data_IF_550804171247
#
_entry.id   IF_550804171247
#
_cell.length_a   1.000
_cell.length_b   1.000
_cell.length_c   1.000
_cell.angle_alpha   90.00
_cell.angle_beta   90.00
_cell.angle_gamma   90.00
#
_symmetry.space_group_name_H-M   'P 1'
#
loop_
_entity.id
_entity.type
_entity.pdbx_description
1 polymer ?
#
# COMPACT_ATOMS: atom_id res chain seq x y z
N UNK A 1 -0.32 -17.23 30.11
CA UNK A 1 -1.16 -16.69 28.76
C UNK A 1 -0.74 -17.38 27.97
N UNK A 2 -1.12 -18.59 26.88
CA UNK A 2 -0.56 -18.66 25.35
C UNK A 2 -0.72 -17.14 24.76
N UNK A 3 0.46 -17.42 24.06
CA UNK A 3 0.31 -16.24 22.95
C UNK A 3 -0.64 -16.49 22.33
N UNK A 4 -1.84 -15.70 22.23
CA UNK A 4 -3.18 -15.83 21.53
C UNK A 4 -2.61 -15.71 19.75
N UNK A 5 -2.56 -16.92 19.19
CA UNK A 5 -2.56 -17.55 18.16
C UNK A 5 -3.32 -16.34 17.26
N UNK A 6 -2.75 -14.99 17.21
CA UNK A 6 -3.43 -15.01 15.50
C UNK A 6 -2.50 -15.28 14.31
N UNK A 7 -2.78 -15.87 13.33
CA UNK A 7 -2.32 -15.78 12.20
C UNK A 7 -1.48 -14.06 11.52
N UNK A 8 -0.77 -14.65 11.97
CA UNK A 8 0.33 -13.17 11.43
C UNK A 8 0.08 -12.77 9.58
N UNK A 9 -1.06 -13.21 8.87
CA UNK A 9 -0.95 -13.39 8.15
C UNK A 9 -1.30 -11.76 7.34
N UNK A 10 -0.05 -11.18 6.70
CA UNK A 10 -0.33 -10.12 6.13
C UNK A 10 -1.71 -9.47 5.20
N UNK A 11 -2.39 -8.54 5.86
CA UNK A 11 -3.98 -8.63 5.41
C UNK A 11 -4.30 -6.65 4.82
N UNK A 12 -2.97 -6.06 4.38
CA UNK A 12 -3.12 -4.68 4.43
C UNK A 12 -2.15 -4.42 2.95
N UNK A 13 -2.18 -4.04 1.73
CA UNK A 13 -1.17 -3.96 0.81
C UNK A 13 -1.64 -2.45 0.25
N UNK A 14 -0.79 -1.65 0.71
CA UNK A 14 -0.03 0.14 0.30
C UNK A 14 0.20 0.08 -0.70
N UNK A 15 0.24 1.09 -1.50
CA UNK A 15 1.18 1.16 -2.97
C UNK A 15 1.11 2.72 -3.51
N UNK A 16 2.14 2.99 -3.64
CA UNK A 16 2.55 4.55 -3.84
C UNK A 16 1.31 4.61 -5.51
N UNK A 17 1.61 5.64 -5.83
CA UNK A 17 0.77 6.17 -7.40
C UNK A 17 1.84 6.30 -8.40
N UNK A 18 2.99 7.60 -7.76
CA UNK A 18 3.92 7.78 -9.07
C UNK A 18 4.97 6.52 -8.77
N UNK A 19 5.78 6.89 -9.99
CA UNK A 19 6.51 5.51 -10.29
C UNK A 19 5.91 3.89 -10.13
N UNK A 20 4.72 3.93 -9.68
CA UNK A 20 4.23 2.06 -9.18
C UNK A 20 3.60 2.31 -10.05
N UNK A 21 2.14 2.72 -9.94
CA UNK A 21 0.86 2.52 -10.53
C UNK A 21 0.90 3.38 -11.88
N UNK A 22 1.74 4.16 -12.56
CA UNK A 22 2.50 4.93 -13.82
C UNK A 22 3.59 4.18 -14.24
N UNK A 23 3.98 3.11 -14.03
CA UNK A 23 5.03 2.20 -14.52
C UNK A 23 4.39 1.85 -15.67
N UNK A 24 4.87 1.41 -17.13
CA UNK A 24 4.28 1.20 -18.50
C UNK A 24 3.56 0.01 -18.46
N UNK A 25 3.67 -1.11 -17.42
CA UNK A 25 3.07 -2.40 -17.41
C UNK A 25 2.12 -2.64 -16.09
N UNK A 26 2.07 -1.10 -15.38
CA UNK A 26 1.37 -0.98 -13.94
C UNK A 26 -0.25 -1.76 -14.29
N UNK A 27 -0.94 -1.97 -15.71
CA UNK A 27 -2.09 -2.42 -15.70
C UNK A 27 -2.15 -4.18 -15.03
N UNK A 28 -1.22 -4.80 -14.89
CA UNK A 28 -0.99 -6.17 -14.36
C UNK A 28 -1.02 -5.31 -12.63
N UNK A 29 -0.26 -4.90 -11.90
CA UNK A 29 -0.21 -4.57 -10.48
C UNK A 29 -2.07 -3.66 -10.29
N UNK A 30 -2.64 -3.02 -11.14
CA UNK A 30 -4.00 -3.29 -11.12
C UNK A 30 -5.18 -4.04 -10.94
N UNK A 31 -4.73 -4.98 -12.16
CA UNK A 31 -5.00 -6.54 -11.94
C UNK A 31 -4.76 -7.08 -10.82
N UNK A 32 -3.71 -7.00 -10.37
CA UNK A 32 -3.53 -7.75 -9.36
C UNK A 32 -3.96 -7.05 -8.03
N UNK A 33 -4.21 -5.67 -7.64
CA UNK A 33 -4.80 -5.17 -6.69
C UNK A 33 -6.45 -5.26 -6.65
N UNK A 34 -6.75 -5.28 -7.75
CA UNK A 34 -8.73 -5.86 -8.18
C UNK A 34 -8.31 -7.59 -7.30
N UNK A 35 -7.85 -8.64 -7.97
CA UNK A 35 -7.95 -9.93 -7.09
C UNK A 35 -7.08 -9.91 -5.82
N UNK A 36 -6.85 -9.17 -5.20
CA UNK A 36 -6.03 -9.56 -4.07
C UNK A 36 -7.14 -8.71 -3.14
N UNK A 37 -8.22 -7.95 -3.17
CA UNK A 37 -9.31 -7.62 -2.55
C UNK A 37 -10.26 -8.41 -2.86
N UNK A 38 -10.68 -9.15 -4.12
CA UNK A 38 -11.44 -10.48 -4.19
C UNK A 38 -10.75 -11.62 -3.04
N UNK A 39 -10.14 -11.57 -2.46
CA UNK A 39 -9.27 -12.61 -1.93
C UNK A 39 -9.58 -12.21 0.00
N UNK A 40 -9.89 -10.66 -0.04
CA UNK A 40 -10.06 -9.91 1.31
C UNK A 40 -8.66 -9.52 1.62
N UNK A 41 -7.45 -9.25 0.72
CA UNK A 41 -6.53 -7.92 1.41
C UNK A 41 -7.48 -6.90 0.90
N UNK A 42 -7.30 -5.75 2.34
CA UNK A 42 -7.62 -4.64 2.34
C UNK A 42 -6.40 -3.50 1.41
N UNK A 43 -7.22 -2.87 0.95
CA UNK A 43 -5.78 -1.72 0.08
C UNK A 43 -5.87 -0.83 0.23
N UNK A 44 -4.40 0.15 -0.01
CA UNK A 44 -4.80 1.54 0.29
C UNK A 44 -4.07 1.93 -0.74
N UNK A 45 -3.99 3.34 -1.13
CA UNK A 45 -3.11 4.48 -1.87
C UNK A 45 -2.58 5.34 -0.76
N UNK A 46 -0.88 5.33 -0.82
CA UNK A 46 -0.15 6.45 -0.28
C UNK A 46 0.00 7.43 -1.27
N UNK A 47 0.05 8.51 -1.09
CA UNK A 47 1.18 9.41 -2.58
C UNK A 47 1.25 10.54 -1.88
N UNK A 48 2.54 10.71 -2.38
CA UNK A 48 2.95 12.31 -2.01
C UNK A 48 2.43 13.45 -3.21
N UNK A 49 1.03 13.80 -3.21
CA UNK A 49 0.34 14.79 -3.75
C UNK A 49 -0.39 15.43 -2.97
N UNK A 50 -1.04 16.82 -3.48
CA UNK A 50 -2.10 17.52 -2.69
C UNK A 50 -3.54 16.93 -2.47
N UNK A 51 -3.68 15.45 -3.81
CA UNK A 51 -4.82 15.50 -3.25
C UNK A 51 -5.46 14.97 -4.83
N UNK A 52 -6.57 14.08 -5.30
CA UNK A 52 -7.27 14.06 -6.39
C UNK A 52 -8.38 14.49 -6.86
N UNK A 53 -8.88 15.15 -7.57
CA UNK A 53 -10.70 15.42 -8.56
C UNK A 53 -10.88 14.53 -8.13
N UNK A 54 -11.95 14.83 -7.83
CA UNK A 54 -13.77 13.80 -7.16
C UNK A 54 -13.54 12.24 -8.15
N UNK A 55 -13.43 12.75 -9.68
CA UNK A 55 -13.94 11.79 -11.12
C UNK A 55 -12.49 10.79 -10.56
N UNK A 56 -11.12 11.14 -10.31
CA UNK A 56 -10.01 10.26 -9.81
C UNK A 56 -10.35 9.89 -8.79
N UNK A 57 -10.59 9.94 -7.93
CA UNK A 57 -10.61 9.45 -6.32
C UNK A 57 -12.22 8.41 -6.69
N UNK A 58 -12.71 8.42 -7.72
CA UNK A 58 -13.76 7.39 -7.73
C UNK A 58 -13.44 6.36 -8.48
N UNK A 59 -12.18 6.74 -9.75
CA UNK A 59 -11.75 5.59 -10.40
C UNK A 59 -10.70 4.43 -9.29
N UNK A 60 -10.08 5.41 -8.67
CA UNK A 60 -9.20 4.67 -7.52
C UNK A 60 -10.00 4.13 -6.52
N UNK A 61 -11.10 4.51 -6.00
CA UNK A 61 -11.82 3.63 -4.88
C UNK A 61 -12.41 2.19 -5.72
N UNK A 62 -12.35 1.65 -6.84
CA UNK A 62 -12.45 0.55 -7.62
C UNK A 62 -11.44 -0.31 -7.10
N UNK A 63 -9.76 0.38 -7.05
CA UNK A 63 -8.71 -0.68 -6.62
C UNK A 63 -8.51 -0.52 -5.20
N UNK A 64 -8.68 0.34 -4.44
CA UNK A 64 -8.64 0.80 -2.75
C UNK A 64 -9.83 0.95 -1.95
N UNK A 65 -9.81 0.36 -0.86
CA UNK A 65 -10.52 0.52 0.09
C UNK A 65 -10.00 2.00 1.16
N UNK A 66 -8.74 3.01 0.84
CA UNK A 66 -8.56 3.94 1.22
C UNK A 66 -7.49 4.73 0.66
N UNK A 67 -8.04 6.20 -0.03
CA UNK A 67 -7.12 6.92 -0.32
C UNK A 67 -6.13 7.99 0.31
N UNK A 68 -4.77 7.96 0.60
CA UNK A 68 -3.87 8.95 1.55
C UNK A 68 -3.16 9.55 0.25
N UNK A 69 -4.21 10.80 0.76
CA UNK A 69 -3.13 11.77 -0.39
C UNK A 69 -2.01 12.89 0.81
N UNK A 70 -0.70 12.82 0.34
CA UNK A 70 -0.22 13.65 1.98
C UNK A 70 -0.70 15.29 1.79
N UNK A 71 -1.34 15.60 1.02
CA UNK A 71 -1.64 17.15 1.22
C UNK A 71 -2.86 17.51 1.89
N UNK A 72 -3.66 15.92 1.71
CA UNK A 72 -5.08 15.95 2.98
C UNK A 72 -4.72 15.35 3.86
N UNK A 73 -3.92 14.94 4.26
CA UNK A 73 -2.98 14.23 5.70
C UNK A 73 -2.34 15.25 6.28
N UNK A 74 -2.04 16.15 5.45
CA UNK A 74 -0.48 17.17 6.77
C UNK A 74 0.35 16.44 6.49
N UNK A 75 0.73 15.34 6.04
CA UNK A 75 1.57 14.65 6.28
C UNK A 75 2.51 13.85 4.95
N UNK A 76 4.15 13.48 4.92
CA UNK A 76 4.12 13.06 3.30
C UNK A 76 4.86 12.27 4.22
N UNK A 77 5.35 10.94 2.92
CA UNK A 77 6.30 9.89 3.17
C UNK A 77 7.68 10.73 3.07
N UNK A 78 8.84 10.28 4.06
CA UNK A 78 8.93 9.76 4.52
C UNK A 78 8.04 9.24 5.76
N UNK A 79 7.74 9.92 6.13
CA UNK A 79 7.15 10.19 7.65
C UNK A 79 6.63 9.56 8.35
N UNK A 80 6.65 8.65 9.47
CA UNK A 80 6.27 7.73 9.53
C UNK A 80 4.33 7.79 9.79
N UNK A 81 3.99 8.96 10.19
CA UNK A 81 2.50 9.38 10.44
C UNK A 81 1.90 8.90 9.58
N UNK A 82 2.39 8.75 8.18
CA UNK A 82 1.53 9.09 6.54
C UNK A 82 1.26 7.63 7.15
N UNK A 83 1.89 6.67 7.12
CA UNK A 83 1.80 5.02 7.10
C UNK A 83 0.72 4.55 8.00
N UNK A 84 1.00 4.83 9.29
CA UNK A 84 0.43 4.92 10.25
C UNK A 84 -1.19 5.24 10.25
N UNK A 85 -1.79 6.51 9.64
CA UNK A 85 -2.49 7.04 8.89
C UNK A 85 -3.39 6.15 7.81
N UNK A 86 -2.53 5.50 6.83
CA UNK A 86 -3.11 4.41 6.22
C UNK A 86 -3.88 3.38 6.50
N UNK A 87 -2.84 2.58 7.48
CA UNK A 87 -3.25 1.11 8.26
C UNK A 87 -4.46 1.61 8.96
N UNK A 88 -4.28 2.77 9.65
CA UNK A 88 -5.75 2.94 10.60
C UNK A 88 -7.10 3.18 9.69
N UNK A 89 -6.70 3.75 8.54
CA UNK A 89 -7.76 3.84 7.53
C UNK A 89 -8.37 2.44 7.19
N UNK A 90 -7.30 1.51 7.04
CA UNK A 90 -7.95 0.04 6.69
C UNK A 90 -8.65 -1.13 8.19
N UNK A 91 -8.00 -0.15 9.40
CA UNK A 91 -8.54 -0.63 10.57
C UNK A 91 -7.80 -1.87 10.55
N UNK A 92 -6.00 -1.98 10.38
CA UNK A 92 -5.39 -2.72 10.17
C UNK A 92 -4.05 -2.16 11.24
N UNK A 93 -3.39 -3.20 11.88
CA UNK A 93 -1.77 -2.58 12.72
C UNK A 93 -1.22 -2.71 11.19
N UNK A 94 0.21 -1.63 11.75
CA UNK A 94 0.76 -1.40 10.62
C UNK A 94 1.87 -3.00 10.64
N UNK A 95 2.13 -3.75 11.28
CA UNK A 95 2.94 -4.74 11.24
C UNK A 95 2.40 -6.29 10.26
N UNK A 96 0.39 -5.94 9.81
CA UNK A 96 0.09 -6.34 9.05
C UNK A 96 -0.18 -6.03 7.69
N UNK A 97 0.46 -4.87 7.37
CA UNK A 97 0.46 -4.27 6.00
C UNK A 97 1.76 -4.60 5.60
N UNK A 98 1.76 -4.76 3.80
CA UNK A 98 2.84 -4.57 3.21
C UNK A 98 2.80 -3.05 2.70
N UNK A 99 4.20 -2.12 2.07
CA UNK A 99 4.02 -0.99 1.43
C UNK A 99 4.82 -1.34 0.51
N UNK A 100 4.15 -0.73 -1.12
CA UNK A 100 5.11 -0.92 -2.41
C UNK A 100 5.29 0.69 -3.07
N UNK A 101 6.75 1.05 -2.66
CA UNK A 101 6.66 2.30 -3.65
C UNK A 101 8.41 2.40 -4.08
N UNK A 102 8.67 2.91 -5.52
CA UNK A 102 9.68 2.89 -5.93
C UNK A 102 10.62 4.03 -5.37
N UNK A 103 11.02 4.73 -4.57
CA UNK A 103 11.86 5.46 -3.92
C UNK A 103 12.01 4.71 -2.61
N UNK A 104 12.81 4.12 -2.08
CA UNK A 104 14.23 3.34 -1.30
C UNK A 104 13.71 4.18 0.05
N UNK A 105 14.29 5.62 -0.17
CA UNK A 105 13.73 6.15 1.35
C UNK A 105 12.39 5.92 1.75
N UNK A 106 11.12 5.99 1.16
CA UNK A 106 9.76 6.08 1.74
C UNK A 106 9.29 4.23 1.89
N UNK A 107 10.14 3.32 1.29
CA UNK A 107 10.21 2.00 1.69
C UNK A 107 10.65 1.78 2.85
N UNK A 108 12.12 2.41 3.29
CA UNK A 108 12.67 2.29 4.67
C UNK A 108 11.70 2.90 5.56
N UNK A 109 10.79 4.26 5.44
CA UNK A 109 10.26 5.05 6.50
C UNK A 109 9.23 4.11 7.00
N UNK A 110 8.06 3.17 5.67
CA UNK A 110 7.15 2.01 6.29
C UNK A 110 7.84 0.87 6.75
N UNK A 111 9.06 0.31 6.51
CA UNK A 111 9.58 0.10 7.55
C UNK A 111 10.16 0.37 8.67
N UNK A 112 10.25 1.33 9.00
CA UNK A 112 10.47 1.72 10.47
C UNK A 112 9.04 2.07 10.90
N UNK A 113 7.92 1.91 10.73
CA UNK A 113 6.69 2.49 10.98
C UNK A 113 6.40 1.13 11.26
N UNK A 114 6.64 0.01 11.16
CA UNK A 114 6.02 -1.26 11.31
C UNK A 114 5.69 -1.82 9.92
N UNK A 115 6.16 -2.34 9.10
CA UNK A 115 4.98 -2.35 7.64
C UNK A 115 6.69 -3.40 7.35
N UNK A 116 5.89 -4.29 6.46
CA UNK A 116 6.97 -4.76 5.31
C UNK A 116 7.34 -3.93 3.87
N UNK A 117 8.11 -3.56 3.89
CA UNK A 117 8.47 -2.59 2.73
C UNK A 117 8.89 -3.46 1.54
N UNK A 118 8.24 -3.10 0.15
CA UNK A 118 8.43 -3.82 -1.36
C UNK A 118 9.06 -2.49 -2.06
N UNK A 119 10.18 -2.68 -2.61
CA UNK A 119 10.95 -1.64 -3.20
C UNK A 119 10.63 -1.90 -4.62
N UNK A 120 9.58 -1.08 -5.74
CA UNK A 120 9.47 -1.17 -6.78
C UNK A 120 10.45 -0.85 -7.82
N UNK A 121 11.10 -1.90 -8.46
CA UNK A 121 12.13 -2.14 -9.06
C UNK A 121 11.89 -2.17 -11.02
N UNK A 122 10.37 -2.16 -11.03
CA UNK A 122 9.50 -3.26 -12.00
C UNK A 122 8.60 -3.91 -11.79
N UNK A 123 7.63 -4.31 -13.15
CA UNK A 123 6.51 -4.93 -12.21
C UNK A 123 6.39 -6.01 -12.24
N UNK A 124 7.44 -7.14 -12.77
CA UNK A 124 7.35 -8.46 -13.04
C UNK A 124 8.23 -8.95 -11.34
N UNK A 125 8.94 -8.65 -10.83
CA UNK A 125 9.74 -8.29 -9.57
C UNK A 125 9.13 -7.86 -8.79
N UNK A 126 8.01 -7.18 -8.70
CA UNK A 126 7.27 -6.56 -7.77
C UNK A 126 5.91 -7.52 -7.69
N UNK A 127 5.37 -8.10 -8.77
CA UNK A 127 4.24 -9.13 -8.55
C UNK A 127 4.83 -10.43 -7.84
N UNK A 128 6.30 -11.02 -8.30
CA UNK A 128 6.68 -12.39 -7.63
C UNK A 128 6.94 -12.07 -5.80
N UNK A 129 7.27 -11.02 -5.42
CA UNK A 129 7.45 -10.49 -4.13
C UNK A 129 6.22 -10.75 -3.56
N UNK A 130 5.21 -9.68 -3.97
CA UNK A 130 3.98 -9.78 -3.53
C UNK A 130 2.98 -11.10 -3.43
N UNK A 131 3.43 -12.13 -4.70
CA UNK A 131 2.39 -13.34 -4.58
C UNK A 131 3.10 -14.63 -3.34
N UNK A 132 4.46 -14.08 -3.12
CA UNK A 132 5.02 -14.53 -1.61
C UNK A 132 4.33 -13.98 -0.28
N UNK A 133 4.41 -12.89 -0.71
CA UNK A 133 3.79 -12.31 0.72
C UNK A 133 2.72 -12.63 1.20
N UNK A 134 1.73 -12.76 0.25
CA UNK A 134 0.28 -13.03 0.44
C UNK A 134 -0.23 -14.62 -0.27
N UNK A 135 0.42 -15.36 -0.02
CA UNK A 135 0.36 -16.73 -0.24
C UNK A 135 -0.10 -17.56 0.75
#
# INVERSE_FOLDING_TARGET
MPPDTLDDVLKGLLVDYAGVLTDPDAHLLYDYLHDARARGTRTALVSNAPGAAPGAKAALGEYFDALVFSGEAGVAKPAREIYLVAAERLGLAAPSCVFVDDAERNVRGAVEAGMVGVHHVGVPKTLAELAVLFS
#
